data_IF_693867252127
#
_entry.id   IF_693867252127
#
_cell.length_a   1.000
_cell.length_b   1.000
_cell.length_c   1.000
_cell.angle_alpha   90.00
_cell.angle_beta   90.00
_cell.angle_gamma   90.00
#
_symmetry.space_group_name_H-M   'P 1'
#
loop_
_entity.id
_entity.type
_entity.pdbx_description
1 polymer ?
#
# COMPACT_ATOMS: atom_id res chain seq x y z
N UNK A 1 -17.92 1.82 20.89
CA UNK A 1 -16.60 2.96 20.59
C UNK A 1 -16.64 2.28 19.27
N UNK A 2 -17.38 3.33 18.02
CA UNK A 2 -17.63 2.98 16.72
C UNK A 2 -16.53 4.35 16.14
N UNK A 3 -15.19 3.89 15.82
CA UNK A 3 -14.43 4.28 15.26
C UNK A 3 -14.62 4.54 13.36
N UNK A 4 -14.50 5.86 13.27
CA UNK A 4 -15.04 5.74 11.28
C UNK A 4 -14.14 5.12 10.87
N UNK A 5 -15.00 3.88 9.70
CA UNK A 5 -13.78 3.16 8.91
C UNK A 5 -14.01 4.08 8.04
N UNK A 6 -12.68 4.30 7.39
CA UNK A 6 -12.29 5.33 5.88
C UNK A 6 -11.32 6.44 6.37
N UNK A 7 -10.48 6.57 6.93
CA UNK A 7 -9.09 6.86 6.55
C UNK A 7 -7.64 6.60 7.14
N UNK A 8 -7.14 5.64 6.94
CA UNK A 8 -5.58 5.43 7.24
C UNK A 8 -4.69 6.48 7.38
N UNK A 9 -3.87 6.43 8.60
CA UNK A 9 -2.94 7.37 8.36
C UNK A 9 -2.04 7.68 6.94
N UNK A 10 -1.51 8.69 6.56
CA UNK A 10 -0.54 8.86 5.62
C UNK A 10 0.57 8.20 5.84
N UNK A 11 0.96 7.19 4.72
CA UNK A 11 2.32 6.94 5.97
C UNK A 11 3.51 7.56 6.09
N UNK A 12 3.30 9.10 5.51
CA UNK A 12 4.32 9.79 5.73
C UNK A 12 4.20 10.63 6.94
N UNK A 13 3.28 10.44 7.32
CA UNK A 13 3.13 11.08 8.86
C UNK A 13 3.54 10.08 9.99
N UNK A 14 3.81 8.79 9.78
CA UNK A 14 3.83 7.69 10.70
C UNK A 14 5.90 7.67 11.09
N UNK A 15 6.04 7.14 12.66
CA UNK A 15 7.32 7.47 12.73
C UNK A 15 7.15 5.50 12.36
N UNK A 16 8.40 5.07 12.31
CA UNK A 16 9.12 3.38 12.18
C UNK A 16 8.44 2.83 13.35
N UNK A 17 8.52 3.09 14.62
CA UNK A 17 7.83 2.40 15.70
C UNK A 17 6.21 2.11 15.19
N UNK A 18 5.40 3.24 14.63
CA UNK A 18 4.15 3.63 14.55
C UNK A 18 4.10 2.68 13.04
N UNK A 19 4.63 2.48 12.41
CA UNK A 19 4.54 1.61 11.37
C UNK A 19 4.61 0.08 11.64
N UNK A 20 5.57 -0.25 12.93
CA UNK A 20 6.14 -1.29 13.19
C UNK A 20 4.38 -1.73 14.07
N UNK A 21 4.19 -1.24 14.48
CA UNK A 21 2.95 -0.88 15.95
C UNK A 21 1.52 -1.30 15.11
N UNK A 22 1.34 -0.55 13.63
CA UNK A 22 -0.35 -1.04 13.01
C UNK A 22 -0.27 -1.76 12.80
N UNK A 23 -1.92 -2.47 13.02
CA UNK A 23 -2.49 -3.54 12.33
C UNK A 23 -2.12 -3.96 10.82
N UNK A 24 -1.72 -4.84 10.52
CA UNK A 24 -1.44 -5.38 8.95
C UNK A 24 -2.84 -4.25 7.63
N UNK A 25 -3.36 -4.62 7.94
CA UNK A 25 -4.80 -4.02 7.31
C UNK A 25 -4.52 -2.53 7.01
N UNK A 26 -4.51 -1.92 8.48
CA UNK A 26 -4.15 -0.47 8.95
C UNK A 26 -3.13 0.59 7.65
N UNK A 27 -1.76 -0.59 7.82
CA UNK A 27 -0.83 -0.36 7.05
C UNK A 27 -0.45 -0.75 5.71
N UNK A 28 -1.12 -1.77 5.39
CA UNK A 28 -1.69 -1.95 3.74
C UNK A 28 -2.58 -0.43 3.36
N UNK A 29 -3.74 -0.11 3.93
CA UNK A 29 -4.37 0.84 3.19
C UNK A 29 -3.25 2.55 3.41
N UNK A 30 -2.75 2.67 4.63
CA UNK A 30 -1.63 3.84 3.66
C UNK A 30 -0.66 3.56 3.27
N UNK A 31 -0.33 2.08 3.10
CA UNK A 31 0.65 2.24 2.01
C UNK A 31 0.69 1.92 0.59
N UNK A 32 -1.10 1.15 0.24
CA UNK A 32 -2.07 1.72 -1.04
C UNK A 32 -2.09 3.03 -1.73
N UNK A 33 -2.02 4.15 -0.37
CA UNK A 33 -2.73 5.23 -0.52
C UNK A 33 -1.83 6.07 -0.68
N UNK A 34 -0.23 5.43 -1.12
CA UNK A 34 0.63 6.55 -0.58
C UNK A 34 1.75 5.87 -1.92
N UNK A 35 1.51 4.49 -2.92
CA UNK A 35 1.53 4.01 -3.53
C UNK A 35 0.82 4.92 -4.75
N UNK A 36 -0.54 4.88 -4.61
CA UNK A 36 -1.53 5.45 -5.43
C UNK A 36 -1.88 6.78 -5.74
N UNK A 37 -1.22 7.40 -5.29
CA UNK A 37 -1.17 8.81 -4.80
C UNK A 37 -1.75 9.47 -5.94
N UNK A 38 -3.32 10.80 -5.96
CA UNK A 38 -3.59 11.43 -6.92
C UNK A 38 -2.07 12.02 -7.62
N UNK A 39 -2.35 11.66 -8.97
CA UNK A 39 -1.50 12.96 -9.66
C UNK A 39 -1.02 12.09 -10.75
N UNK A 40 -0.50 10.71 -11.07
CA UNK A 40 0.10 9.69 -11.95
C UNK A 40 -0.58 9.04 -12.43
N UNK A 41 -0.73 8.20 -13.64
CA UNK A 41 -1.19 7.25 -14.33
C UNK A 41 -1.00 5.85 -13.59
N UNK A 42 -0.88 4.91 -14.56
CA UNK A 42 0.23 3.49 -13.77
C UNK A 42 1.17 4.29 -12.55
N UNK A 43 0.99 3.83 -11.04
CA UNK A 43 2.49 3.79 -10.52
C UNK A 43 3.38 3.49 -10.37
N UNK A 44 5.32 3.74 -10.46
CA UNK A 44 6.11 2.77 -10.82
C UNK A 44 6.62 2.37 -9.64
N UNK A 45 6.28 0.94 -9.19
CA UNK A 45 6.72 0.45 -7.77
C UNK A 45 8.08 0.84 -7.70
N UNK A 46 8.92 0.39 -9.21
CA UNK A 46 10.44 0.68 -8.27
C UNK A 46 10.72 1.71 -7.96
N UNK A 47 10.03 3.21 -8.29
CA UNK A 47 10.35 4.45 -7.94
C UNK A 47 10.02 4.83 -6.39
N UNK A 48 8.97 4.04 -6.55
CA UNK A 48 8.32 4.02 -4.70
C UNK A 48 9.03 3.65 -3.55
N UNK A 49 9.35 2.49 -3.84
CA UNK A 49 10.42 1.28 -3.45
C UNK A 49 12.05 2.27 -3.18
N UNK A 50 11.96 2.91 -4.21
CA UNK A 50 13.70 3.33 -4.28
C UNK A 50 13.55 4.44 -3.03
N UNK A 51 12.30 5.87 -3.18
CA UNK A 51 11.75 6.82 -2.20
C UNK A 51 11.87 5.81 -0.67
N UNK A 52 10.81 4.80 -0.59
CA UNK A 52 10.21 3.98 0.91
C UNK A 52 11.90 4.12 1.53
N UNK A 53 12.82 3.05 0.40
CA UNK A 53 14.18 2.66 1.11
C UNK A 53 14.94 3.60 1.34
N UNK A 54 15.01 4.89 0.77
CA UNK A 54 15.73 6.16 0.62
C UNK A 54 15.83 6.45 2.70
N UNK A 55 13.91 7.07 2.56
CA UNK A 55 13.51 7.67 3.85
C UNK A 55 13.34 6.58 5.62
N UNK A 56 13.45 5.29 4.87
CA UNK A 56 13.61 4.62 6.17
C UNK A 56 15.08 3.26 6.35
N UNK A 57 15.85 4.04 5.37
CA UNK A 57 17.32 3.19 5.51
C UNK A 57 17.57 2.53 6.58
N UNK A 58 17.32 3.17 7.90
CA UNK A 58 18.08 3.27 8.99
C UNK A 58 16.81 2.39 10.43
N UNK A 59 15.66 2.22 9.42
CA UNK A 59 14.74 1.49 10.48
C UNK A 59 14.08 -0.01 9.31
N UNK A 60 15.13 -1.00 10.40
CA UNK A 60 14.17 -2.14 9.52
C UNK A 60 13.15 -3.05 9.53
N UNK A 61 12.34 -2.46 10.65
CA UNK A 61 11.30 -3.04 11.36
C UNK A 61 10.20 -2.65 10.16
N UNK A 62 10.39 -1.16 10.42
CA UNK A 62 9.46 -0.27 9.42
C UNK A 62 9.33 -0.89 8.05
N UNK A 63 10.65 -1.14 7.53
CA UNK A 63 11.10 -1.57 6.17
C UNK A 63 10.51 -3.42 5.86
N UNK A 64 10.17 -4.07 7.13
CA UNK A 64 9.59 -5.23 7.45
C UNK A 64 8.05 -5.32 7.29
N UNK A 65 7.39 -4.60 7.77
CA UNK A 65 6.17 -4.19 8.18
C UNK A 65 5.56 -3.49 6.94
N UNK A 66 6.01 -2.66 5.67
CA UNK A 66 6.15 -2.29 5.13
C UNK A 66 5.91 -3.26 3.77
N UNK A 67 7.02 -4.24 3.81
CA UNK A 67 7.28 -5.28 2.95
C UNK A 67 5.76 -6.24 3.10
N UNK A 68 5.54 -6.58 4.36
CA UNK A 68 4.69 -7.61 4.44
C UNK A 68 3.31 -6.77 4.40
N UNK A 69 2.73 -5.52 4.42
CA UNK A 69 1.78 -4.63 4.23
C UNK A 69 1.82 -5.19 2.53
N UNK A 70 2.93 -4.76 1.39
CA UNK A 70 2.78 -5.08 0.35
C UNK A 70 2.21 -6.11 -0.13
N UNK A 71 3.09 -7.79 0.86
CA UNK A 71 2.83 -8.30 0.34
C UNK A 71 1.16 -9.29 0.27
N UNK A 72 1.13 -8.31 1.56
CA UNK A 72 -0.83 -8.96 1.52
C UNK A 72 -1.28 -8.30 0.81
N UNK A 73 -1.12 -6.83 0.37
CA UNK A 73 -2.05 -6.46 -0.99
C UNK A 73 -1.82 -7.00 -2.03
N UNK A 74 -0.98 -7.77 -2.76
CA UNK A 74 -0.72 -8.58 -3.55
C UNK A 74 -1.32 -10.18 -3.36
N UNK A 75 -1.22 -10.11 -2.40
CA UNK A 75 -1.80 -11.80 -1.77
C UNK A 75 -3.44 -11.61 -2.46
N UNK A 76 -3.76 -10.43 -1.83
CA UNK A 76 -5.15 -10.40 -1.94
C UNK A 76 -6.18 -9.75 -3.00
N UNK A 77 -5.24 -9.94 -3.88
CA UNK A 77 -5.60 -9.48 -5.53
C UNK A 77 -5.60 -8.09 -5.47
N UNK A 78 -5.17 -7.11 -4.21
CA UNK A 78 -6.12 -5.83 -4.26
C UNK A 78 -4.93 -4.82 -5.41
N UNK A 79 -3.74 -5.19 -5.37
CA UNK A 79 -2.58 -4.65 -5.80
C UNK A 79 -2.10 -6.03 -7.44
N UNK A 80 -2.70 -5.21 -8.46
CA UNK A 80 -2.10 -6.19 -9.65
C UNK A 80 -1.24 -5.64 -10.40
N UNK A 81 -0.37 -6.82 -10.82
CA UNK A 81 0.82 -5.98 -11.94
C UNK A 81 -0.45 -5.57 -13.65
N UNK A 82 0.09 -4.42 -14.05
CA UNK A 82 -0.71 -3.82 -15.04
C UNK A 82 0.07 -4.87 -16.23
N UNK A 83 -1.30 -5.11 -17.23
CA UNK A 83 -0.88 -6.27 -18.64
C UNK A 83 -0.27 -5.43 -19.34
N UNK A 84 -0.25 -3.81 -19.40
CA UNK A 84 0.47 -3.21 -20.29
C UNK A 84 2.09 -2.88 -19.95
N UNK A 85 2.40 -3.17 -19.00
CA UNK A 85 4.06 -3.33 -18.47
C UNK A 85 5.25 -3.56 -19.43
N UNK A 86 4.88 -4.13 -20.47
CA UNK A 86 5.83 -4.74 -20.99
C UNK A 86 6.74 -4.27 -21.84
N UNK A 87 7.11 -3.24 -21.51
CA UNK A 87 8.45 -2.59 -22.04
C UNK A 87 9.09 -1.15 -20.86
N UNK A 88 8.56 -1.05 -19.71
CA UNK A 88 8.61 0.74 -19.08
C UNK A 88 8.68 0.45 -18.09
N UNK A 89 8.23 -1.01 -17.31
CA UNK A 89 8.58 -0.85 -15.55
C UNK A 89 7.92 -1.77 -14.93
N UNK A 90 7.57 -1.90 -13.98
CA UNK A 90 6.94 -2.33 -12.89
C UNK A 90 5.85 -1.47 -11.95
N UNK A 91 4.97 -1.29 -13.23
CA UNK A 91 3.68 -0.81 -13.08
C UNK A 91 2.88 -1.84 -12.18
N UNK A 92 2.36 -1.03 -11.46
CA UNK A 92 1.28 -1.58 -10.61
C UNK A 92 -0.78 -1.14 -10.64
N UNK A 93 -1.44 -1.75 -10.75
CA UNK A 93 -3.04 -0.94 -10.72
C UNK A 93 -3.54 -1.51 -9.65
N UNK A 94 -5.15 -0.81 -9.07
CA UNK A 94 -5.95 -1.54 -8.01
C UNK A 94 -6.86 -2.45 -9.01
N UNK A 95 -6.83 -3.19 -8.53
CA UNK A 95 -7.97 -4.21 -8.94
C UNK A 95 -9.67 -3.85 -8.62
N UNK A 96 -10.22 -4.18 -9.11
CA UNK A 96 -12.02 -3.93 -9.12
C UNK A 96 -12.24 -3.91 -7.45
N UNK A 97 -11.72 -4.83 -6.93
CA UNK A 97 -11.42 -5.05 -6.03
C UNK A 97 -11.31 -4.05 -4.61
N UNK A 98 -9.83 -4.02 -4.88
CA UNK A 98 -8.90 -3.15 -4.40
C UNK A 98 -9.90 -1.61 -4.13
N UNK A 99 -9.91 -1.16 -5.33
CA UNK A 99 -10.59 0.45 -5.67
C UNK A 99 -12.41 0.19 -4.90
N UNK A 100 -13.10 -1.01 -4.84
CA UNK A 100 -14.15 -0.84 -3.76
C UNK A 100 -13.79 -0.83 -2.49
N UNK A 101 -12.77 -1.69 -1.79
CA UNK A 101 -11.99 -1.70 -0.63
C UNK A 101 -11.70 -0.21 -0.39
N UNK A 102 -11.12 0.18 -1.17
CA UNK A 102 -10.60 1.51 -0.82
C UNK A 102 -11.88 2.74 -0.49
N UNK A 103 -12.93 2.90 -1.67
CA UNK A 103 -14.10 3.71 -1.50
C UNK A 103 -14.74 3.03 0.25
N UNK A 104 -15.04 1.58 0.48
CA UNK A 104 -16.38 1.40 1.33
C UNK A 104 -15.69 1.01 2.84
N UNK A 105 -14.36 0.88 2.56
CA UNK A 105 -13.63 0.38 4.11
C UNK A 105 -13.73 -0.86 4.28
N UNK A 106 -14.27 -1.79 3.17
CA UNK A 106 -14.61 -3.34 3.49
C UNK A 106 -13.95 -4.13 2.41
N UNK A 107 -13.22 -5.09 3.28
CA UNK A 107 -12.91 -6.16 2.51
C UNK A 107 -13.93 -7.37 1.57
N UNK A 108 -13.98 -7.69 0.74
CA UNK A 108 -14.69 -8.79 0.27
C UNK A 108 -14.01 -10.10 0.87
N UNK A 109 -15.08 -10.93 1.41
CA UNK A 109 -14.81 -12.26 2.04
C UNK A 109 -13.75 -12.94 1.31
N UNK A 110 -12.29 -13.38 1.33
CA UNK A 110 -11.21 -13.81 1.08
C UNK A 110 -11.96 -15.49 0.42
N UNK A 111 -12.30 -15.31 -1.42
CA UNK A 111 -12.56 -16.70 -1.37
C UNK A 111 -11.91 -17.88 -1.74
#
# INVERSE_FOLDING_TARGET
MTGIPGRAPALSSLSAEQMAALPLETLARSVLNDLIKPGDGSPSVQNWVRRIRRDHRKAPEAMRAISEAVAWLRHRMILVDDLGAGADGDWVMLSRQGAQWLRDGTLPPAG
#
